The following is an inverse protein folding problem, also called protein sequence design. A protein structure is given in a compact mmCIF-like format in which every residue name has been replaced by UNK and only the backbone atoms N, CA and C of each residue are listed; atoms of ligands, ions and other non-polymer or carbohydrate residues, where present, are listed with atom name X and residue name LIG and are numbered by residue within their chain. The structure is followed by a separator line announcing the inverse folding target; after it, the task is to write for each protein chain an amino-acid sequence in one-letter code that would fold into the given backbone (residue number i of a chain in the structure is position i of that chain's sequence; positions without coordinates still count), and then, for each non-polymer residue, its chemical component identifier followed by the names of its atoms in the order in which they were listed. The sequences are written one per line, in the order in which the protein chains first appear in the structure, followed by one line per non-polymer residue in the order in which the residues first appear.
data_IF_092178945616
#
_entry.id   IF_092178945616
#
_cell.length_a   1.000
_cell.length_b   1.000
_cell.length_c   1.000
_cell.angle_alpha   90.00
_cell.angle_beta   90.00
_cell.angle_gamma   90.00
#
_symmetry.space_group_name_H-M   'P 1'
#
loop_
_entity.id
_entity.type
_entity.pdbx_description
1 polymer ?
#
# COMPACT_ATOMS: atom_id res chain seq x y z
N UNK A 1 24.13 -3.73 33.11
CA UNK A 1 23.70 -5.22 33.30
C UNK A 1 23.53 -5.09 31.59
N UNK A 2 24.57 -6.36 30.83
CA UNK A 2 24.07 -6.39 29.66
C UNK A 2 23.18 -7.07 29.21
N UNK A 3 22.35 -6.52 28.90
CA UNK A 3 20.94 -7.68 27.93
C UNK A 3 22.08 -8.00 26.82
N UNK A 4 21.86 -9.87 27.25
CA UNK A 4 22.53 -10.63 26.51
C UNK A 4 21.56 -10.74 24.90
N UNK A 5 21.41 -10.34 23.96
CA UNK A 5 21.18 -9.91 22.94
C UNK A 5 20.94 -10.89 22.41
N UNK A 6 19.56 -11.55 22.35
CA UNK A 6 18.67 -12.92 21.64
C UNK A 6 19.54 -13.89 20.59
N UNK A 7 19.84 -14.45 20.14
CA UNK A 7 20.08 -14.92 18.81
C UNK A 7 19.23 -15.05 17.74
N UNK A 8 18.08 -14.58 17.40
CA UNK A 8 17.15 -13.79 16.85
C UNK A 8 17.22 -12.57 16.26
N UNK A 9 17.26 -11.25 17.38
CA UNK A 9 17.63 -10.03 17.49
C UNK A 9 19.04 -9.70 16.42
N UNK A 10 20.02 -10.65 16.65
CA UNK A 10 21.27 -10.92 15.89
C UNK A 10 20.88 -11.02 14.56
N UNK A 11 19.88 -11.93 13.76
CA UNK A 11 19.72 -12.50 12.84
C UNK A 11 19.05 -11.52 12.04
N UNK A 12 17.76 -10.80 12.61
CA UNK A 12 17.16 -9.79 12.06
C UNK A 12 17.92 -8.69 12.17
N UNK A 13 18.72 -8.18 12.59
CA UNK A 13 19.94 -6.96 12.79
C UNK A 13 20.97 -7.62 11.14
N UNK A 14 21.41 -8.73 11.23
CA UNK A 14 22.25 -8.81 9.89
C UNK A 14 21.56 -8.87 8.66
N UNK A 15 19.80 -9.04 9.00
CA UNK A 15 19.07 -8.98 7.43
C UNK A 15 18.08 -7.32 7.17
N UNK A 16 18.61 -6.90 8.29
CA UNK A 16 18.65 -5.46 8.25
C UNK A 16 19.32 -4.85 7.45
N UNK A 17 20.91 -4.91 8.15
CA UNK A 17 22.15 -4.64 7.58
C UNK A 17 22.21 -5.43 6.33
N UNK A 18 22.11 -6.22 5.89
CA UNK A 18 22.37 -6.58 4.39
C UNK A 18 20.89 -5.85 3.33
N UNK A 19 20.35 -5.35 4.19
CA UNK A 19 19.24 -4.28 3.32
C UNK A 19 18.01 -5.34 2.49
N UNK A 20 17.53 -6.12 3.56
CA UNK A 20 16.21 -7.33 3.31
C UNK A 20 15.67 -6.95 2.95
N UNK A 21 14.76 -6.13 3.85
CA UNK A 21 13.23 -5.28 4.26
C UNK A 21 13.41 -3.74 3.44
N UNK A 22 14.65 -3.07 3.19
CA UNK A 22 14.73 -1.80 2.20
C UNK A 22 14.41 -2.26 0.85
N UNK A 23 15.40 -3.43 0.16
CA UNK A 23 15.86 -3.64 -1.38
C UNK A 23 14.38 -5.24 -1.61
N UNK A 24 14.88 -6.35 -0.84
CA UNK A 24 14.69 -7.31 -1.45
C UNK A 24 13.31 -7.67 -1.23
N UNK A 25 12.75 -7.52 -0.49
CA UNK A 25 11.32 -8.00 0.03
C UNK A 25 10.29 -6.79 -1.07
N UNK A 26 10.52 -5.54 -1.01
CA UNK A 26 9.82 -4.79 -2.12
C UNK A 26 10.22 -5.03 -3.42
N UNK A 27 11.61 -5.19 -3.83
CA UNK A 27 11.89 -6.05 -5.20
C UNK A 27 11.01 -7.13 -5.46
N UNK A 28 10.89 -8.30 -5.11
CA UNK A 28 10.15 -9.36 -4.97
C UNK A 28 9.22 -8.99 -5.05
N UNK A 29 8.15 -8.66 -4.02
CA UNK A 29 6.70 -8.35 -4.54
C UNK A 29 6.51 -7.33 -5.84
N UNK A 30 7.20 -6.64 -5.59
CA UNK A 30 6.72 -5.74 -7.25
C UNK A 30 6.86 -6.89 -8.68
N UNK A 31 8.06 -7.48 -8.53
CA UNK A 31 8.11 -8.08 -9.00
C UNK A 31 7.16 -8.89 -9.95
N UNK A 32 6.37 -9.91 -8.88
CA UNK A 32 5.70 -10.38 -8.77
C UNK A 32 4.40 -9.50 -9.21
N UNK A 33 4.01 -8.58 -9.00
CA UNK A 33 2.89 -7.63 -9.05
C UNK A 33 2.66 -7.46 -11.09
N UNK A 34 3.81 -7.34 -11.32
CA UNK A 34 4.35 -6.61 -12.81
C UNK A 34 4.32 -8.28 -13.48
N UNK A 35 5.39 -9.11 -12.82
CA UNK A 35 4.57 -10.63 -14.11
C UNK A 35 3.08 -10.64 -14.15
N UNK A 36 2.31 -10.56 -12.85
CA UNK A 36 1.13 -11.04 -13.25
C UNK A 36 0.42 -10.00 -13.79
N UNK A 37 0.45 -8.48 -13.96
CA UNK A 37 -0.06 -7.73 -14.63
C UNK A 37 0.13 -7.83 -16.33
N UNK A 38 1.86 -7.93 -16.19
CA UNK A 38 2.23 -8.40 -17.80
C UNK A 38 1.25 -9.60 -18.35
N UNK A 39 1.54 -10.62 -17.92
CA UNK A 39 0.96 -11.75 -18.08
C UNK A 39 -0.58 -12.01 -18.46
N UNK A 40 -1.40 -11.30 -17.42
CA UNK A 40 -2.67 -10.80 -17.69
C UNK A 40 -3.12 -10.07 -19.17
N UNK A 41 -2.33 -8.97 -19.16
CA UNK A 41 -2.85 -7.80 -20.02
C UNK A 41 -2.02 -8.58 -21.49
N UNK A 42 -1.50 -9.67 -21.65
CA UNK A 42 -0.79 -10.26 -23.20
C UNK A 42 -0.53 -8.77 -23.94
N UNK A 43 0.55 -7.90 -23.50
CA UNK A 43 0.21 -6.77 -24.24
C UNK A 43 1.48 -6.72 -24.71
N UNK A 44 2.30 -7.71 -24.02
CA UNK A 44 4.36 -6.98 -24.66
C UNK A 44 4.64 -8.77 -25.25
N UNK A 45 4.00 -9.85 -24.66
CA UNK A 45 4.50 -11.45 -25.18
C UNK A 45 3.58 -12.26 -24.08
N UNK A 46 3.16 -13.20 -24.91
CA UNK A 46 3.06 -14.49 -24.66
C UNK A 46 3.79 -15.45 -23.89
N UNK A 47 5.01 -14.97 -23.94
CA UNK A 47 6.30 -15.83 -23.42
C UNK A 47 6.23 -15.61 -22.10
N UNK A 48 5.55 -16.39 -20.91
CA UNK A 48 6.18 -16.34 -19.16
C UNK A 48 7.46 -16.01 -19.21
N UNK A 49 8.81 -16.36 -20.30
CA UNK A 49 9.88 -16.11 -19.75
C UNK A 49 10.32 -14.48 -20.05
N UNK A 50 9.84 -14.15 -21.26
CA UNK A 50 9.68 -12.45 -21.25
C UNK A 50 9.40 -11.60 -20.36
N UNK A 51 8.41 -11.94 -20.32
CA UNK A 51 7.22 -11.21 -18.86
C UNK A 51 7.79 -11.21 -17.90
N UNK A 52 8.53 -12.41 -16.94
CA UNK A 52 9.55 -12.38 -15.81
C UNK A 52 10.56 -11.58 -16.05
N UNK A 53 11.47 -11.69 -17.01
CA UNK A 53 12.39 -10.71 -17.22
C UNK A 53 11.86 -9.03 -17.03
N UNK A 54 11.05 -8.78 -17.67
CA UNK A 54 10.85 -7.51 -17.85
C UNK A 54 10.20 -6.89 -16.64
N UNK A 55 9.34 -8.05 -15.94
CA UNK A 55 8.78 -7.38 -14.68
C UNK A 55 10.45 -7.43 -13.72
N UNK A 56 10.91 -8.58 -13.66
CA UNK A 56 12.65 -8.11 -12.27
C UNK A 56 13.11 -7.08 -13.02
N UNK A 57 13.49 -6.85 -13.97
CA UNK A 57 13.78 -5.64 -14.64
C UNK A 57 13.42 -4.20 -14.33
N UNK A 58 11.63 -4.37 -14.50
CA UNK A 58 11.08 -2.77 -13.90
C UNK A 58 10.99 -2.80 -12.24
N UNK A 59 11.17 -4.40 -11.49
CA UNK A 59 11.13 -3.55 -10.43
C UNK A 59 12.39 -3.51 -9.70
N UNK A 60 13.70 -3.85 -10.73
CA UNK A 60 15.12 -3.57 -10.05
C UNK A 60 15.32 -2.14 -10.30
N UNK A 61 14.77 -1.53 -11.61
CA UNK A 61 15.16 -0.20 -11.93
C UNK A 61 14.25 0.70 -10.98
N UNK A 62 12.96 0.17 -10.29
CA UNK A 62 11.93 0.95 -9.62
C UNK A 62 12.71 0.96 -7.90
N UNK A 63 13.36 0.14 -7.25
CA UNK A 63 13.82 0.18 -5.83
C UNK A 63 15.25 0.08 -6.22
N UNK A 64 16.16 -0.23 -6.77
CA UNK A 64 17.57 -0.01 -6.94
C UNK A 64 17.81 1.19 -6.48
N UNK A 65 17.43 2.49 -7.23
CA UNK A 65 17.66 3.66 -7.27
C UNK A 65 17.85 4.42 -5.60
N UNK A 66 16.40 4.22 -5.08
CA UNK A 66 16.20 4.54 -3.88
C UNK A 66 16.96 4.13 -2.66
N UNK A 67 17.86 2.93 -2.79
CA UNK A 67 18.55 2.32 -2.05
C UNK A 67 19.50 2.64 -2.11
N UNK A 68 20.60 2.44 -3.66
CA UNK A 68 21.68 3.26 -3.83
C UNK A 68 21.72 4.54 -3.17
N UNK A 69 20.80 5.43 -3.57
CA UNK A 69 20.44 6.80 -2.55
C UNK A 69 20.70 6.82 -1.14
N UNK A 70 20.99 5.68 -0.48
CA UNK A 70 20.43 5.72 1.07
C UNK A 70 19.22 5.87 1.38
N UNK A 71 17.81 5.81 0.71
CA UNK A 71 16.77 6.26 0.93
C UNK A 71 16.03 4.41 1.52
N UNK A 72 16.01 5.15 3.10
CA UNK A 72 14.96 3.53 3.18
C UNK A 72 13.74 3.64 2.78
N UNK A 73 13.61 2.28 2.15
CA UNK A 73 12.07 2.07 1.84
C UNK A 73 11.23 0.80 2.70
N UNK A 74 11.89 0.79 4.02
CA UNK A 74 11.17 -0.39 5.17
C UNK A 74 10.10 0.75 5.52
N UNK A 75 10.81 1.58 6.08
CA UNK A 75 9.69 2.50 7.02
C UNK A 75 8.67 2.86 6.06
N UNK A 76 8.06 3.46 5.11
CA UNK A 76 7.23 3.83 4.48
C UNK A 76 6.52 2.45 4.08
N UNK A 77 6.91 1.48 3.29
CA UNK A 77 6.31 0.57 3.43
C UNK A 77 5.40 -0.23 4.59
N UNK A 78 6.66 -0.43 5.65
CA UNK A 78 6.16 -0.72 6.92
C UNK A 78 4.71 0.14 7.22
N UNK A 79 4.97 1.44 7.22
CA UNK A 79 3.57 2.07 7.37
C UNK A 79 2.26 1.95 6.69
N UNK A 80 3.01 1.61 5.50
CA UNK A 80 1.55 1.30 4.05
C UNK A 80 0.90 -0.13 4.74
N UNK A 81 1.44 -0.99 4.69
CA UNK A 81 0.89 -2.32 5.28
C UNK A 81 0.53 -1.66 6.48
N UNK A 82 0.53 -1.29 7.92
CA UNK A 82 0.26 -1.47 8.73
C UNK A 82 -1.55 -0.34 8.70
N UNK A 83 -1.19 0.20 7.66
CA UNK A 83 -2.54 1.24 7.26
C UNK A 83 -3.22 0.34 7.15
N UNK A 84 -3.22 -0.33 5.87
CA UNK A 84 -3.68 -1.14 5.29
C UNK A 84 -4.51 -2.60 5.96
N UNK A 85 -3.55 -2.86 7.22
CA UNK A 85 -3.73 -4.21 7.72
C UNK A 85 -5.39 -3.34 8.56
N UNK A 86 -5.18 -2.59 9.33
CA UNK A 86 -5.81 -1.79 10.47
C UNK A 86 -6.97 -0.94 8.90
N UNK A 87 -7.07 -0.90 8.46
CA UNK A 87 -8.34 -0.90 7.41
C UNK A 87 -9.09 -2.17 7.22
N UNK A 88 -8.37 -3.27 6.14
CA UNK A 88 -8.69 -4.31 6.86
C UNK A 88 -9.77 -4.90 7.92
N UNK A 89 -8.75 -4.74 9.07
CA UNK A 89 -9.48 -5.42 10.43
C UNK A 89 -10.58 -3.87 10.86
N UNK A 90 -10.81 -2.91 10.42
CA UNK A 90 -11.83 -2.26 10.11
C UNK A 90 -13.02 -2.87 9.71
N UNK A 91 -12.87 -2.91 8.54
CA UNK A 91 -14.00 -3.50 7.75
C UNK A 91 -14.39 -5.15 7.99
N UNK A 92 -13.63 -5.89 8.10
CA UNK A 92 -13.91 -7.21 8.63
C UNK A 92 -14.64 -7.04 9.84
N UNK A 93 -14.14 -6.38 11.01
CA UNK A 93 -15.13 -5.99 12.32
C UNK A 93 -16.33 -5.30 12.27
N UNK A 94 -16.40 -4.41 10.79
CA UNK A 94 -17.86 -3.61 10.20
C UNK A 94 -18.56 -4.80 9.61
N UNK A 95 -18.02 -5.53 8.95
CA UNK A 95 -18.99 -6.77 8.08
C UNK A 95 -19.46 -8.26 9.16
N UNK A 96 -18.61 -8.01 10.42
CA UNK A 96 -19.05 -9.02 11.20
C UNK A 96 -19.94 -8.69 11.93
N UNK A 97 -19.82 -7.54 12.17
CA UNK A 97 -21.12 -6.55 12.80
C UNK A 97 -22.29 -6.94 12.32
N UNK A 98 -22.29 -6.30 11.04
CA UNK A 98 -23.07 -5.82 10.12
C UNK A 98 -24.10 -7.56 9.64
N UNK A 99 -23.28 -8.66 10.17
CA UNK A 99 -23.69 -9.97 9.42
C UNK A 99 -24.79 -10.30 10.45
N UNK A 100 -24.91 -9.61 11.77
CA UNK A 100 -25.21 -9.74 13.00
C UNK A 100 -27.09 -9.24 12.66
N UNK A 101 -26.87 -8.67 11.85
CA UNK A 101 -28.25 -7.73 11.28
C UNK A 101 -29.04 -7.90 10.37
N UNK A 102 -27.90 -8.71 9.03
CA UNK A 102 -28.06 -8.72 7.92
C UNK A 102 -27.25 -10.95 7.72
N UNK A 103 -28.39 -11.36 7.94
CA UNK A 103 -28.21 -12.59 8.09
C UNK A 103 -27.62 -13.45 6.86
N UNK A 104 -28.36 -12.63 5.93
CA UNK A 104 -27.58 -13.07 3.92
C UNK A 104 -26.62 -11.94 3.75
N UNK A 105 -25.63 -11.86 4.57
CA UNK A 105 -24.71 -10.22 4.20
C UNK A 105 -24.17 -11.25 2.68
N UNK A 106 -24.35 -12.06 2.46
CA UNK A 106 -23.07 -12.17 0.90
C UNK A 106 -23.98 -11.84 0.17
N UNK A 107 -25.29 -12.05 0.28
CA UNK A 107 -26.29 -11.72 -0.98
C UNK A 107 -26.29 -10.47 -1.07
N UNK A 108 -26.59 -9.69 0.01
CA UNK A 108 -26.45 -8.05 0.10
C UNK A 108 -25.25 -7.81 -0.61
N UNK A 109 -24.17 -8.04 -0.09
CA UNK A 109 -22.97 -7.84 -0.48
C UNK A 109 -22.88 -7.83 -2.02
N UNK A 110 -23.47 -9.13 -2.51
CA UNK A 110 -23.00 -9.35 -3.66
C UNK A 110 -23.88 -8.54 -4.94
N UNK A 111 -25.59 -7.98 -4.67
CA UNK A 111 -26.19 -7.19 -4.95
C UNK A 111 -25.76 -5.45 -5.05
N UNK A 112 -25.29 -5.17 -3.74
CA UNK A 112 -24.86 -4.07 -3.83
C UNK A 112 -23.26 -3.74 -4.95
N UNK A 113 -22.29 -4.87 -4.71
CA UNK A 113 -21.03 -4.80 -5.49
C UNK A 113 -21.13 -5.06 -6.98
N UNK A 114 -22.24 -5.76 -7.11
CA UNK A 114 -22.94 -6.13 -8.82
C UNK A 114 -23.46 -5.12 -9.61
N UNK A 115 -24.17 -4.24 -8.74
CA UNK A 115 -24.87 -3.33 -9.35
C UNK A 115 -24.21 -1.80 -9.28
N UNK A 116 -23.74 -1.55 -8.14
CA UNK A 116 -22.70 -0.53 -8.17
C UNK A 116 -20.77 -0.94 -8.57
N UNK A 117 -20.55 -1.94 -8.99
CA UNK A 117 -19.53 -2.00 -9.33
C UNK A 117 -18.25 -1.12 -9.77
N UNK A 118 -18.64 -0.32 -10.35
CA UNK A 118 -17.91 1.07 -11.15
C UNK A 118 -17.68 1.82 -9.99
N UNK A 119 -19.05 2.15 -8.86
CA UNK A 119 -18.03 3.49 -7.65
C UNK A 119 -17.44 2.43 -7.07
N UNK A 120 -17.57 1.10 -6.64
CA UNK A 120 -16.59 0.38 -5.26
C UNK A 120 -15.15 0.03 -5.83
N UNK A 121 -15.11 -0.20 -7.26
CA UNK A 121 -13.64 -0.13 -7.90
C UNK A 121 -13.11 1.20 -7.80
N UNK A 122 -13.97 2.48 -7.78
CA UNK A 122 -13.58 3.96 -7.26
C UNK A 122 -12.90 4.02 -6.12
N UNK A 123 -13.73 3.81 -5.09
CA UNK A 123 -14.29 3.92 -3.71
C UNK A 123 -12.78 3.16 -3.25
N UNK A 124 -12.41 2.16 -3.61
CA UNK A 124 -11.20 0.85 -3.14
C UNK A 124 -9.99 1.84 -4.33
N UNK A 125 -9.79 2.70 -5.22
CA UNK A 125 -8.68 3.37 -5.77
C UNK A 125 -8.58 4.15 -4.92
N UNK A 126 -9.54 5.20 -4.36
CA UNK A 126 -10.04 6.23 -4.14
C UNK A 126 -8.87 6.05 -2.24
N UNK A 127 -9.23 4.78 -1.66
CA UNK A 127 -8.44 4.51 -0.56
C UNK A 127 -7.29 4.02 -0.71
N UNK A 128 -6.94 3.25 -2.16
CA UNK A 128 -5.50 2.84 -1.83
C UNK A 128 -4.69 4.48 -2.08
N UNK A 129 -4.84 5.29 -2.90
CA UNK A 129 -4.02 6.16 -3.07
C UNK A 129 -3.84 7.47 -1.91
N UNK A 130 -4.87 7.67 -0.93
CA UNK A 130 -4.62 8.03 0.38
C UNK A 130 -3.73 6.92 1.14
N UNK A 131 -4.01 5.76 1.44
CA UNK A 131 -3.23 5.27 2.30
C UNK A 131 -1.73 5.04 1.74
N UNK A 132 -1.35 5.25 0.20
CA UNK A 132 -0.48 5.39 -0.37
C UNK A 132 0.17 6.94 -0.42
N UNK A 133 -0.49 7.73 0.04
CA UNK A 133 0.10 9.37 0.33
C UNK A 133 0.34 9.26 2.38
N UNK A 134 -0.49 8.92 2.69
CA UNK A 134 -0.38 8.50 4.28
C UNK A 134 0.47 7.76 4.61
N UNK A 135 1.14 6.76 3.84
CA UNK A 135 2.77 5.83 4.13
C UNK A 135 3.38 6.67 4.68
N UNK A 136 3.85 7.52 3.67
CA UNK A 136 5.29 8.52 2.95
C UNK A 136 5.65 7.89 1.59
N UNK A 137 4.98 6.49 1.30
CA UNK A 137 5.44 6.00 0.05
C UNK A 137 5.65 7.08 -1.10
N UNK A 138 4.98 8.45 -1.52
CA UNK A 138 4.92 9.46 -2.42
C UNK A 138 6.52 9.73 -1.94
N UNK A 139 6.85 10.30 -0.88
CA UNK A 139 8.38 11.05 -0.61
C UNK A 139 9.27 10.18 -0.64
N UNK A 140 9.37 8.78 -1.03
CA UNK A 140 10.31 7.59 -1.92
C UNK A 140 10.35 8.04 -3.34
N UNK A 141 9.31 8.20 -4.07
CA UNK A 141 9.23 8.25 -5.26
C UNK A 141 9.29 9.58 -5.68
N UNK A 142 9.01 10.62 -5.11
CA UNK A 142 9.80 12.25 -4.90
C UNK A 142 10.87 12.77 -4.48
N UNK A 143 11.26 11.81 -3.73
CA UNK A 143 12.57 12.83 -2.54
C UNK A 143 13.83 13.11 -2.60
N UNK A 144 14.45 12.63 -3.88
CA UNK A 144 15.57 13.03 -4.54
C UNK A 144 15.54 14.36 -5.69
N UNK A 145 13.74 14.68 -6.28
CA UNK A 145 14.06 15.48 -6.85
C UNK A 145 14.66 17.56 -5.89
N UNK A 146 14.60 17.08 -4.99
CA UNK A 146 15.49 18.38 -4.79
C UNK A 146 15.93 18.47 -3.24
N UNK A 147 15.62 17.25 -2.72
CA UNK A 147 16.21 17.59 -0.26
C UNK A 147 17.45 16.12 -0.47
N UNK A 148 18.12 16.33 -0.38
CA UNK A 148 19.50 15.14 0.10
C UNK A 148 19.11 15.13 1.84
N UNK A 149 18.35 13.70 1.60
CA UNK A 149 17.73 13.56 3.36
C UNK A 149 19.39 13.87 4.62
N UNK A 150 18.84 14.47 5.61
CA UNK A 150 19.79 14.69 6.53
C UNK A 150 20.27 13.19 7.29
N UNK A 151 20.96 12.65 7.53
CA UNK A 151 21.11 11.59 8.30
C UNK A 151 20.50 11.35 9.56
N UNK A 152 19.55 10.89 9.88
CA UNK A 152 19.12 10.54 10.93
C UNK A 152 17.23 11.15 11.38
N UNK A 153 17.27 11.95 9.85
CA UNK A 153 15.92 12.46 10.07
C UNK A 153 14.69 11.02 9.40
N UNK A 154 13.99 10.97 10.58
CA UNK A 154 12.96 9.85 9.93
C UNK A 154 12.41 11.03 8.98
N UNK A 155 11.73 10.63 7.45
CA UNK A 155 11.04 11.45 6.50
C UNK A 155 9.77 11.17 6.93
N UNK A 156 9.32 12.50 7.51
CA UNK A 156 8.23 12.82 7.93
C UNK A 156 7.10 12.96 6.65
N UNK A 157 6.40 12.64 6.56
CA UNK A 157 4.88 13.56 5.35
C UNK A 157 5.08 14.67 5.82
N UNK A 158 5.39 16.03 4.86
CA UNK A 158 5.01 17.53 4.94
C UNK A 158 3.37 17.38 5.69
N UNK A 159 3.13 18.32 6.87
CA UNK A 159 2.29 18.14 7.18
C UNK A 159 0.75 18.84 6.40
N UNK A 160 1.05 19.34 5.08
CA UNK A 160 0.45 19.45 4.06
C UNK A 160 -0.36 18.61 3.34
N UNK A 161 0.60 17.46 3.37
CA UNK A 161 -0.11 16.27 2.85
C UNK A 161 -1.15 15.44 3.48
N UNK A 162 -0.38 15.25 4.95
CA UNK A 162 -1.46 14.85 5.61
C UNK A 162 -2.81 15.48 5.81
N UNK A 163 -2.12 16.98 5.96
CA UNK A 163 -3.98 17.49 6.40
C UNK A 163 -4.75 17.34 4.92
N UNK A 164 -4.24 17.37 3.50
CA UNK A 164 -4.99 16.95 2.57
C UNK A 164 -5.17 16.10 2.25
N UNK A 165 -4.95 14.60 2.38
CA UNK A 165 -5.24 13.10 2.79
C UNK A 165 -6.32 13.20 3.90
N UNK A 166 -5.86 14.04 4.88
CA UNK A 166 -7.26 13.78 6.04
C UNK A 166 -8.76 14.63 5.44
N UNK A 167 -7.96 15.84 4.39
CA UNK A 167 -9.38 16.35 3.83
C UNK A 167 -10.02 15.66 3.41
N UNK A 168 -9.49 14.88 2.16
CA UNK A 168 -10.16 14.04 0.75
C UNK A 168 -10.87 13.08 2.08
N UNK A 169 -10.39 12.44 2.70
CA UNK A 169 -10.99 11.61 3.59
C UNK A 169 -12.21 11.94 4.53
N UNK A 170 -12.60 13.04 4.76
CA UNK A 170 -13.50 13.73 5.05
C UNK A 170 -14.68 13.70 4.08
N UNK A 171 -14.24 14.31 2.73
CA UNK A 171 -14.88 14.50 1.83
C UNK A 171 -15.60 13.46 1.24
N UNK A 172 -14.79 12.67 1.43
CA UNK A 172 -15.29 11.07 0.85
C UNK A 172 -16.43 10.48 1.25
N UNK A 173 -16.08 10.77 3.07
CA UNK A 173 -17.16 10.28 4.13
C UNK A 173 -18.39 10.64 3.85
N UNK A 174 -18.32 12.59 3.79
CA UNK A 174 -19.44 13.37 3.30
C UNK A 174 -20.63 13.23 2.14
N UNK A 175 -19.43 12.98 0.73
CA UNK A 175 -20.03 11.84 -0.19
C UNK A 175 -20.95 10.97 0.08
N UNK A 176 -20.23 9.78 0.71
CA UNK A 176 -21.10 8.33 0.75
C UNK A 176 -22.20 8.68 2.00
N UNK A 177 -21.98 9.20 2.70
CA UNK A 177 -23.09 10.23 3.59
C UNK A 177 -24.25 10.51 2.84
N UNK A 178 -23.80 11.58 2.45
CA UNK A 178 -24.77 12.06 1.16
C UNK A 178 -25.57 11.16 0.15
N UNK A 179 -24.88 10.63 -0.52
CA UNK A 179 -25.25 9.57 -1.34
C UNK A 179 -26.36 8.29 -0.89
N UNK A 180 -25.92 7.83 0.60
CA UNK A 180 -26.41 7.25 0.92
C UNK A 180 -27.74 7.45 1.73
N UNK A 181 -27.81 9.27 1.94
CA UNK A 181 -29.58 9.69 2.46
C UNK A 181 -30.35 9.65 1.17
N UNK A 182 -29.80 10.07 -0.34
CA UNK A 182 -30.12 10.53 -1.23
C UNK A 182 -30.94 9.30 -1.92
N UNK A 183 -30.24 8.07 -1.47
CA UNK A 183 -30.72 6.66 -1.97
C UNK A 183 -31.60 5.91 -1.46
N UNK A 184 -32.27 6.96 -0.05
CA UNK A 184 -33.05 6.44 0.76
C UNK A 184 -34.72 6.61 0.55
N UNK A 185 -34.51 8.04 -0.39
CA UNK A 185 -36.00 8.51 -0.71
C UNK A 185 -36.09 7.41 -2.22
#
# INVERSE_FOLDING_TARGET
MLLMTSPFEEIIQRLIDLGFYDFFLPFILSSAIFYALLKKSKIISESSLVNATLALSIAFLIFGYPVIAGISLASPFSNFFVQITIWILIFAFGFLLASLFYPDITKFLTSYFVERRSRFIWVAIVLGIIAFITSGLVSVLTGPLGQTPKPGQTPSPPLDVIALAAGIFILIAIIVIAASVISGR
#
